data_IF_876015160953
#
_entry.id   IF_876015160953
#
_cell.length_a   1.000
_cell.length_b   1.000
_cell.length_c   1.000
_cell.angle_alpha   90.00
_cell.angle_beta   90.00
_cell.angle_gamma   90.00
#
_symmetry.space_group_name_H-M   'P 1'
#
loop_
_entity.id
_entity.type
_entity.pdbx_description
1 polymer ?
#
# COMPACT_ATOMS: atom_id res chain seq x y z
N UNK A 1 -26.45 -7.90 28.13
CA UNK A 1 -26.24 -7.79 26.33
C UNK A 1 -25.76 -8.17 25.63
N UNK A 2 -24.57 -8.88 25.37
CA UNK A 2 -23.35 -7.87 24.03
C UNK A 2 -24.03 -7.90 23.41
N UNK A 3 -23.97 -6.72 22.80
CA UNK A 3 -24.51 -5.98 20.76
C UNK A 3 -23.38 -7.01 20.40
N UNK A 4 -24.07 -7.96 19.63
CA UNK A 4 -22.89 -8.67 18.48
C UNK A 4 -22.25 -7.33 17.31
N UNK A 5 -20.65 -7.34 17.23
CA UNK A 5 -20.58 -6.88 16.21
C UNK A 5 -20.54 -7.77 15.27
N UNK A 6 -21.62 -6.60 14.32
CA UNK A 6 -22.11 -7.17 12.77
C UNK A 6 -21.26 -6.78 11.94
N UNK A 7 -20.56 -7.57 10.61
CA UNK A 7 -19.39 -7.61 9.84
C UNK A 7 -19.52 -6.20 9.38
N UNK A 8 -20.39 -5.62 8.68
CA UNK A 8 -20.26 -3.86 9.05
C UNK A 8 -19.60 -3.18 9.52
N UNK A 9 -20.04 -3.30 10.82
CA UNK A 9 -19.00 -1.88 11.68
C UNK A 9 -17.91 -2.31 11.98
N UNK A 10 -17.05 -3.89 11.37
CA UNK A 10 -15.34 -4.13 11.29
C UNK A 10 -15.31 -3.82 10.31
N UNK A 11 -16.00 -3.26 9.28
CA UNK A 11 -15.13 -2.67 8.21
C UNK A 11 -15.06 -1.15 8.33
N UNK A 12 -15.81 -0.73 8.62
CA UNK A 12 -15.75 0.16 9.46
C UNK A 12 -14.65 0.85 9.99
N UNK A 13 -14.02 0.51 11.10
CA UNK A 13 -13.18 0.78 11.77
C UNK A 13 -12.10 0.14 10.88
N UNK A 14 -11.46 -0.52 10.03
CA UNK A 14 -10.65 -0.89 9.49
C UNK A 14 -10.11 -0.31 7.96
N UNK A 15 -10.87 0.95 7.71
CA UNK A 15 -10.58 1.62 6.74
C UNK A 15 -10.19 3.01 7.15
N UNK A 16 -9.22 3.68 6.22
CA UNK A 16 -8.64 4.67 6.71
C UNK A 16 -8.19 5.46 5.29
N UNK A 17 -8.03 6.74 5.34
CA UNK A 17 -7.72 7.45 4.36
C UNK A 17 -6.41 8.10 5.09
N UNK A 18 -5.43 7.54 3.68
CA UNK A 18 -3.97 8.30 4.05
C UNK A 18 -3.65 9.33 2.41
N UNK A 19 -3.29 10.67 2.97
CA UNK A 19 -2.77 11.68 2.29
C UNK A 19 -1.62 11.72 1.33
N UNK A 20 -1.41 11.13 0.02
CA UNK A 20 -0.05 12.10 -1.02
C UNK A 20 -0.65 12.89 -1.66
N UNK A 21 -0.05 14.04 -1.31
CA UNK A 21 0.21 15.29 -2.31
C UNK A 21 -1.35 16.19 -2.44
N UNK A 22 -2.19 16.10 -1.07
CA UNK A 22 -3.39 16.61 -1.43
C UNK A 22 -4.37 15.31 -1.84
N UNK A 23 -4.23 14.65 -2.56
CA UNK A 23 -4.71 13.35 -3.15
C UNK A 23 -4.88 12.31 -1.86
N UNK A 24 -6.42 12.21 -1.69
CA UNK A 24 -6.75 10.97 -0.68
C UNK A 24 -6.87 9.72 -1.35
N UNK A 25 -5.85 8.75 -0.59
CA UNK A 25 -5.77 7.50 -1.06
C UNK A 25 -6.46 6.81 0.04
N UNK A 26 -7.40 5.95 0.09
CA UNK A 26 -8.69 4.59 0.42
C UNK A 26 -7.86 3.75 0.71
N UNK A 27 -7.32 3.21 2.24
CA UNK A 27 -6.90 1.94 2.85
C UNK A 27 -7.60 1.46 3.35
N UNK A 28 -7.37 -0.03 3.37
CA UNK A 28 -8.20 -1.31 4.70
C UNK A 28 -7.22 -1.75 4.99
N UNK A 29 -7.25 -2.34 6.05
CA UNK A 29 -6.37 -3.53 6.68
C UNK A 29 -7.30 -4.70 6.68
N UNK A 30 -6.58 -5.83 5.54
CA UNK A 30 -7.11 -6.56 5.27
C UNK A 30 -6.17 -8.07 5.28
N UNK A 31 -6.77 -9.16 6.10
CA UNK A 31 -5.53 -10.10 6.13
C UNK A 31 -4.15 -9.73 7.13
N UNK A 32 -4.78 -8.82 8.02
CA UNK A 32 -3.59 -8.55 9.21
C UNK A 32 -2.35 -7.22 7.90
N UNK A 33 -3.07 -6.74 7.22
CA UNK A 33 -2.04 -6.23 6.67
C UNK A 33 -2.93 -4.85 5.74
N UNK A 34 -2.13 -3.54 5.53
CA UNK A 34 -2.63 -2.53 4.93
C UNK A 34 -2.88 -2.64 3.12
N UNK A 35 -3.93 -2.57 2.66
CA UNK A 35 -4.45 -2.80 1.39
C UNK A 35 -4.81 -1.47 0.96
N UNK A 36 -4.48 -1.17 0.10
CA UNK A 36 -4.89 0.10 -0.51
C UNK A 36 -5.93 0.30 -2.25
N UNK A 37 -6.53 0.87 -2.69
CA UNK A 37 -7.30 1.45 -3.40
C UNK A 37 -6.55 1.75 -4.78
N UNK A 38 -6.60 0.62 -5.93
CA UNK A 38 -5.41 1.18 -6.48
C UNK A 38 -5.62 1.92 -7.47
N UNK A 39 -6.90 2.59 -7.97
CA UNK A 39 -7.56 3.55 -8.94
C UNK A 39 -7.25 4.99 -7.70
N UNK A 40 -7.18 4.79 -6.61
CA UNK A 40 -7.03 6.07 -6.07
C UNK A 40 -5.11 6.87 -6.00
N UNK A 41 -4.54 5.02 -5.96
CA UNK A 41 -3.01 5.44 -6.26
C UNK A 41 -2.84 5.82 -7.48
N UNK A 42 -3.58 5.39 -8.79
CA UNK A 42 -3.46 4.96 -10.32
C UNK A 42 -3.85 7.13 -10.35
N UNK A 43 -4.84 7.27 -9.74
CA UNK A 43 -4.56 9.02 -9.92
C UNK A 43 -4.26 10.05 -9.23
N UNK A 44 -3.46 9.33 -7.96
CA UNK A 44 -2.53 10.26 -7.30
C UNK A 44 -1.17 10.36 -7.90
N UNK A 45 -0.72 9.13 -8.69
CA UNK A 45 0.42 9.06 -9.45
C UNK A 45 0.32 9.50 -10.90
N UNK A 46 -1.12 9.55 -11.35
CA UNK A 46 -1.09 10.09 -12.79
C UNK A 46 -2.02 11.32 -13.07
N UNK A 47 -2.88 11.58 -12.23
CA UNK A 47 -3.79 12.93 -12.01
C UNK A 47 -4.78 12.74 -13.82
N UNK A 48 -4.75 11.61 -13.88
CA UNK A 48 -5.82 10.55 -14.37
C UNK A 48 -7.35 11.23 -14.36
N UNK A 49 -7.94 12.47 -15.54
CA UNK A 49 -9.11 12.29 -15.54
C UNK A 49 -9.76 10.74 -15.06
N UNK A 50 -9.46 10.00 -15.60
CA UNK A 50 -10.09 8.96 -16.23
C UNK A 50 -9.20 7.84 -15.04
N UNK A 51 -8.92 7.71 -13.81
CA UNK A 51 -8.25 6.51 -13.62
C UNK A 51 -8.57 5.34 -12.95
N UNK A 52 -9.99 4.80 -13.60
CA UNK A 52 -10.70 3.48 -14.00
C UNK A 52 -9.84 2.99 -15.14
N UNK A 53 -10.09 3.99 -16.08
CA UNK A 53 -9.58 3.73 -17.68
C UNK A 53 -8.46 2.98 -17.56
N UNK A 54 -7.82 4.38 -17.20
CA UNK A 54 -6.06 3.38 -16.96
C UNK A 54 -5.77 2.57 -16.53
N UNK A 55 -6.08 2.25 -15.40
CA UNK A 55 -6.06 1.03 -14.66
C UNK A 55 -6.15 -0.50 -15.22
N UNK A 56 -7.44 -0.32 -16.23
CA UNK A 56 -7.75 -1.18 -17.10
C UNK A 56 -6.70 -1.58 -18.36
N UNK A 57 -6.05 -0.09 -18.77
CA UNK A 57 -5.48 -0.69 -19.48
C UNK A 57 -3.80 -1.07 -19.11
N UNK A 58 -3.64 -0.20 -18.09
CA UNK A 58 -1.97 -1.21 -17.53
C UNK A 58 -2.15 -2.21 -16.71
N UNK A 59 -3.65 -2.67 -16.15
CA UNK A 59 -3.71 -3.87 -15.68
C UNK A 59 -3.28 -5.05 -17.36
N UNK A 60 -4.17 -4.24 -18.40
CA UNK A 60 -3.78 -5.59 -19.68
C UNK A 60 -1.98 -5.45 -19.96
N UNK A 61 -1.44 -4.23 -20.18
CA UNK A 61 -0.02 -4.39 -20.09
C UNK A 61 0.44 -5.04 -18.95
N UNK A 62 0.37 -4.91 -17.67
CA UNK A 62 0.99 -5.79 -16.74
C UNK A 62 0.65 -7.42 -17.03
N UNK A 63 -0.35 -7.49 -17.62
CA UNK A 63 -0.70 -9.37 -18.01
C UNK A 63 0.07 -9.88 -19.16
N UNK A 64 0.57 -8.94 -20.56
CA UNK A 64 1.37 -9.10 -21.54
C UNK A 64 2.72 -9.01 -21.32
N UNK A 65 3.01 -8.63 -20.06
CA UNK A 65 4.64 -8.51 -19.58
C UNK A 65 4.79 -9.93 -18.67
N UNK A 66 3.77 -10.60 -18.92
CA UNK A 66 4.20 -12.08 -17.50
C UNK A 66 3.99 -11.89 -16.37
N UNK A 67 3.00 -10.36 -15.67
CA UNK A 67 2.68 -10.31 -14.61
C UNK A 67 1.10 -11.12 -14.37
N UNK A 68 1.01 -12.16 -14.52
CA UNK A 68 -0.33 -13.02 -14.38
C UNK A 68 -0.30 -13.22 -12.57
N UNK A 69 0.20 -13.03 -12.12
CA UNK A 69 0.18 -13.15 -10.58
C UNK A 69 -0.84 -12.02 -10.15
N UNK A 70 -0.47 -10.72 -10.91
CA UNK A 70 -0.91 -9.51 -10.00
C UNK A 70 -2.19 -9.91 -9.75
N UNK A 71 -3.38 -10.54 -10.78
CA UNK A 71 -4.62 -10.98 -10.57
C UNK A 71 -4.89 -11.54 -9.05
N UNK A 72 -4.06 -12.32 -9.17
CA UNK A 72 -3.82 -13.07 -7.58
C UNK A 72 -3.78 -12.33 -6.57
N UNK A 73 -3.21 -11.52 -6.52
CA UNK A 73 -2.63 -10.59 -5.73
C UNK A 73 -3.44 -9.53 -5.05
N UNK A 74 -4.15 -9.29 -5.91
CA UNK A 74 -5.35 -8.15 -5.37
C UNK A 74 -6.59 -8.58 -5.45
N UNK A 75 -7.43 -8.15 -4.66
CA UNK A 75 -8.77 -8.36 -3.92
C UNK A 75 -9.76 -7.40 -4.05
N UNK A 76 -10.86 -7.96 -4.37
CA UNK A 76 -11.63 -6.65 -4.39
C UNK A 76 -12.27 -6.33 -3.51
N UNK A 77 -12.54 -5.35 -2.57
CA UNK A 77 -12.60 -4.97 -1.03
C UNK A 77 -13.80 -3.88 -1.45
N UNK A 78 -14.35 -3.49 -0.42
CA UNK A 78 -15.78 -2.76 -0.39
C UNK A 78 -15.18 -1.66 0.44
N UNK A 79 -15.17 -0.35 -0.42
CA UNK A 79 -14.52 1.07 0.18
C UNK A 79 -15.47 1.96 0.13
N UNK A 80 -15.78 2.75 1.06
CA UNK A 80 -16.21 3.77 0.92
C UNK A 80 -16.31 4.75 0.12
N UNK A 81 -17.54 5.42 -1.12
CA UNK A 81 -16.83 6.40 -1.95
C UNK A 81 -17.17 7.74 -1.57
N UNK A 82 -17.12 8.72 -2.07
CA UNK A 82 -17.78 10.04 -2.25
C UNK A 82 -19.22 10.30 -1.43
N UNK A 83 -19.72 9.80 -2.55
CA UNK A 83 -21.24 9.86 -2.43
C UNK A 83 -22.07 8.71 -1.35
N UNK A 84 -21.04 8.13 -0.41
CA UNK A 84 -21.10 7.89 0.84
C UNK A 84 -21.61 6.05 0.69
N UNK A 85 -21.62 5.75 -0.58
CA UNK A 85 -22.07 4.01 -0.62
C UNK A 85 -20.64 3.62 -0.80
N UNK A 86 -20.83 1.82 -0.47
CA UNK A 86 -19.48 1.33 -0.55
C UNK A 86 -19.66 0.62 -1.95
N UNK A 87 -18.62 0.77 -2.75
CA UNK A 87 -17.98 0.26 -4.20
C UNK A 87 -16.91 -1.02 -4.01
N UNK A 88 -17.56 -2.29 -4.27
CA UNK A 88 -15.85 -3.00 -4.61
C UNK A 88 -15.30 -2.27 -5.83
N UNK A 89 -13.99 -2.33 -5.33
CA UNK A 89 -12.46 -1.66 -5.80
C UNK A 89 -11.78 -2.88 -5.69
N UNK A 90 -10.67 -2.91 -6.83
CA UNK A 90 -9.45 -3.39 -7.00
C UNK A 90 -8.55 -2.81 -5.89
N UNK A 91 -8.31 -3.54 -4.85
CA UNK A 91 -7.30 -3.97 -3.74
C UNK A 91 -6.18 -4.06 -3.89
N UNK A 92 -5.12 -4.04 -3.14
CA UNK A 92 -3.71 -4.75 -3.44
C UNK A 92 -3.12 -4.44 -1.76
N UNK A 93 -2.18 -4.92 -1.48
CA UNK A 93 -0.86 -4.44 -0.15
C UNK A 93 0.32 -3.50 -1.16
N UNK A 94 0.85 -3.23 0.12
CA UNK A 94 2.12 -2.54 -0.55
C UNK A 94 3.03 -2.80 -1.53
N UNK A 95 3.70 -4.29 -1.44
CA UNK A 95 3.90 -5.07 -2.68
C UNK A 95 3.68 -4.69 -4.33
N UNK A 96 2.04 -4.77 -4.11
CA UNK A 96 1.55 -4.74 -5.50
C UNK A 96 1.36 -3.34 -5.99
N UNK A 97 1.15 -2.76 -4.51
CA UNK A 97 1.40 -0.96 -4.87
C UNK A 97 2.89 -0.54 -5.56
N UNK A 98 3.88 -1.40 -5.17
CA UNK A 98 5.07 -0.64 -5.36
C UNK A 98 5.34 -1.13 -6.84
N UNK A 99 4.99 -2.61 -7.34
CA UNK A 99 4.64 -3.14 -8.74
C UNK A 99 4.00 -1.91 -9.98
N UNK A 100 3.04 -1.69 -9.59
CA UNK A 100 1.96 -0.60 -10.15
C UNK A 100 2.46 0.61 -10.91
N UNK A 101 3.04 1.10 -9.14
CA UNK A 101 3.68 2.58 -9.61
C UNK A 101 4.93 2.27 -10.49
N UNK A 102 5.69 1.53 -10.43
CA UNK A 102 6.70 1.28 -10.92
C UNK A 102 6.69 1.13 -12.65
N UNK A 103 5.70 0.56 -13.01
CA UNK A 103 5.01 0.37 -14.46
C UNK A 103 4.07 1.56 -14.76
N UNK A 104 3.78 2.60 -14.04
CA UNK A 104 3.60 4.07 -14.23
C UNK A 104 4.75 4.95 -14.78
N UNK A 105 4.80 5.24 -15.77
CA UNK A 105 5.72 6.07 -16.65
C UNK A 105 5.34 7.70 -16.23
N UNK A 106 4.99 8.09 -15.10
CA UNK A 106 4.93 9.37 -14.41
C UNK A 106 6.45 10.18 -13.85
N UNK A 107 6.44 11.08 -14.15
CA UNK A 107 7.34 11.92 -13.20
C UNK A 107 6.95 11.82 -11.38
N UNK A 108 6.01 11.41 -11.34
CA UNK A 108 5.35 11.59 -9.75
C UNK A 108 5.54 10.25 -8.90
N UNK A 109 5.76 9.06 -10.02
CA UNK A 109 5.64 7.81 -10.00
C UNK A 109 6.75 8.03 -8.35
N UNK A 110 8.37 8.25 -8.58
CA UNK A 110 9.37 8.59 -7.52
C UNK A 110 9.41 9.21 -6.47
N UNK A 111 8.64 10.17 -6.75
CA UNK A 111 7.95 11.00 -5.34
C UNK A 111 7.21 9.85 -4.62
N UNK A 112 6.46 8.73 -5.13
CA UNK A 112 5.07 8.08 -4.60
C UNK A 112 5.77 7.31 -3.95
N UNK A 113 7.00 6.46 -4.71
CA UNK A 113 7.84 4.98 -4.65
C UNK A 113 8.10 6.00 -2.94
N UNK A 114 8.63 6.93 -2.76
CA UNK A 114 9.47 7.02 -1.77
C UNK A 114 7.85 7.42 -0.58
N UNK A 115 7.17 8.14 -0.78
CA UNK A 115 6.21 7.88 0.18
C UNK A 115 5.84 7.03 1.03
N UNK A 116 5.45 6.10 -0.34
CA UNK A 116 4.98 4.21 -0.38
C UNK A 116 6.07 3.49 0.93
N UNK A 117 7.24 3.70 0.52
CA UNK A 117 8.63 3.56 1.10
C UNK A 117 8.44 3.78 2.71
N UNK A 118 8.19 4.82 2.77
CA UNK A 118 8.16 5.74 3.87
C UNK A 118 6.96 5.35 4.75
N UNK A 119 6.04 5.13 4.37
CA UNK A 119 4.56 4.51 5.10
C UNK A 119 4.63 3.20 5.15
N UNK A 120 5.27 2.45 4.71
CA UNK A 120 6.22 1.01 4.72
C UNK A 120 6.84 0.73 5.99
N UNK A 121 7.79 2.05 6.36
CA UNK A 121 8.76 1.55 7.20
C UNK A 121 7.87 2.51 8.80
N UNK A 122 7.23 3.69 8.63
CA UNK A 122 6.53 4.06 9.51
C UNK A 122 6.00 2.68 10.37
N UNK A 123 4.80 1.86 9.46
CA UNK A 123 4.21 0.72 10.10
C UNK A 123 5.12 -0.27 10.61
N UNK A 124 6.26 -0.58 10.02
CA UNK A 124 7.05 -1.19 10.39
C UNK A 124 8.16 -0.90 11.69
N UNK A 125 8.38 -0.12 11.93
CA UNK A 125 8.80 0.79 13.27
C UNK A 125 8.21 1.27 14.22
N UNK A 126 6.65 1.42 13.90
CA UNK A 126 5.24 1.64 14.69
C UNK A 126 5.41 -0.39 15.19
N UNK A 127 5.56 -1.14 14.49
CA UNK A 127 5.61 -2.35 15.39
C UNK A 127 6.57 -3.16 16.03
N UNK A 128 8.34 -2.80 15.86
CA UNK A 128 8.87 -2.55 16.07
C UNK A 128 8.69 -1.45 17.41
N UNK A 129 8.49 -0.75 17.78
CA UNK A 129 8.58 -0.22 19.16
C UNK A 129 7.46 -0.39 19.96
N UNK A 130 6.01 -1.31 19.38
CA UNK A 130 5.30 -2.12 20.22
C UNK A 130 5.65 -2.97 20.78
N UNK A 131 6.42 -3.63 20.15
CA UNK A 131 7.06 -4.75 20.24
C UNK A 131 8.41 -4.72 21.63
N UNK A 132 8.80 -4.17 21.41
CA UNK A 132 9.95 -3.46 22.48
C UNK A 132 9.50 -2.79 23.41
N UNK A 133 8.53 -2.01 23.66
CA UNK A 133 7.75 -1.75 24.90
C UNK A 133 7.01 -2.88 25.59
N UNK A 134 6.79 -4.12 24.75
CA UNK A 134 6.24 -5.20 25.45
C UNK A 134 7.37 -6.02 26.15
N UNK A 135 8.66 -6.27 25.52
CA UNK A 135 9.48 -7.03 26.24
C UNK A 135 10.73 -6.14 27.26
N UNK A 136 10.07 -4.69 27.50
CA UNK A 136 11.42 -3.96 28.13
C UNK A 136 12.86 -4.05 27.89
N UNK A 137 12.99 -4.49 26.04
CA UNK A 137 14.71 -4.15 25.69
C UNK A 137 14.19 -3.64 24.34
N UNK A 138 15.42 -3.41 23.80
CA UNK A 138 15.29 -3.42 22.15
C UNK A 138 15.58 -4.41 21.44
N UNK A 139 15.60 -4.36 20.82
CA UNK A 139 15.60 -5.69 19.43
C UNK A 139 16.46 -5.43 18.45
N UNK A 140 16.62 -4.03 18.45
CA UNK A 140 17.94 -3.30 17.78
C UNK A 140 19.05 -3.48 18.34
N UNK A 141 20.18 -3.82 18.07
CA UNK A 141 21.47 -4.23 18.92
C UNK A 141 21.96 -4.03 16.76
N UNK A 142 23.48 -3.20 17.54
CA UNK A 142 24.54 -3.32 16.24
C UNK A 142 25.20 -4.68 15.86
N UNK A 143 24.69 -5.54 16.63
CA UNK A 143 25.18 -7.00 16.35
C UNK A 143 24.29 -7.58 15.37
N UNK A 144 23.03 -7.43 15.56
CA UNK A 144 22.14 -7.42 14.48
C UNK A 144 22.09 -7.16 13.05
N UNK A 145 22.60 -6.16 12.96
CA UNK A 145 22.42 -5.56 11.49
C UNK A 145 23.44 -6.44 10.47
N UNK A 146 22.83 -6.45 9.75
CA UNK A 146 23.23 -7.05 8.48
C UNK A 146 24.33 -5.67 8.03
N UNK A 147 25.55 -6.43 7.63
CA UNK A 147 26.43 -5.25 7.36
C UNK A 147 26.29 -5.78 5.70
N UNK A 148 26.31 -4.56 5.59
CA UNK A 148 26.42 -4.35 4.11
C UNK A 148 27.27 -4.76 2.97
N UNK A 149 27.54 -6.66 2.71
CA UNK A 149 28.46 -6.51 1.42
C UNK A 149 28.97 -5.46 0.31
N UNK A 150 28.33 -4.51 -0.11
CA UNK A 150 28.53 -3.87 -1.05
C UNK A 150 28.89 -2.41 -0.78
N UNK A 151 30.08 -2.27 -1.05
CA UNK A 151 30.41 -0.38 -1.16
C UNK A 151 32.12 -0.55 -0.79
N UNK A 152 32.14 -1.77 -1.66
CA UNK A 152 34.24 -1.40 -1.39
C UNK A 152 35.08 -1.58 -2.76
N UNK A 153 34.23 -1.49 -3.87
CA UNK A 153 34.35 -1.30 -5.50
C UNK A 153 33.49 -0.17 -5.74
N UNK A 154 33.92 1.05 -5.94
CA UNK A 154 33.94 2.45 -6.82
C UNK A 154 34.68 3.94 -6.15
N UNK A 155 36.15 3.34 -5.84
CA UNK A 155 36.49 4.31 -5.36
C UNK A 155 38.60 3.65 -5.93
N UNK A 156 38.40 3.40 -7.43
CA UNK A 156 39.37 3.47 -8.25
C UNK A 156 39.13 4.05 -9.94
#
# INVERSE_FOLDING_TARGET
MRRGLTKENTALENTKITLFKGKGVRKILHKNEWWFSVVDVVEAVTESERPRKYWSDLKKRLIQEGYTQLSEKIGQLKLLSADGKYYETDCGNTETMFRIVQSITSPKAEPFKRWLAKAGGDIAGGARKKLEKRLDRSIVTKKNYIKNPENKKLLQ
#
